data_IF_611537929845
#
_entry.id   IF_611537929845
#
_cell.length_a   1.000
_cell.length_b   1.000
_cell.length_c   1.000
_cell.angle_alpha   90.00
_cell.angle_beta   90.00
_cell.angle_gamma   90.00
#
_symmetry.space_group_name_H-M   'P 1'
#
loop_
_entity.id
_entity.type
_entity.pdbx_description
1 polymer ?
#
# COMPACT_ATOMS: atom_id res chain seq x y z
N UNK A 1 -5.05 -27.16 -4.92
CA UNK A 1 -3.33 -27.15 -3.56
C UNK A 1 -2.25 -26.63 -4.54
N UNK A 2 -1.97 -25.75 -4.40
CA UNK A 2 -0.44 -24.98 -4.19
C UNK A 2 0.01 -24.26 -4.96
N UNK A 3 -0.20 -23.62 -6.01
CA UNK A 3 0.22 -22.39 -6.57
C UNK A 3 1.14 -21.01 -5.78
N UNK A 4 0.23 -21.05 -4.94
CA UNK A 4 0.73 -20.45 -3.92
C UNK A 4 2.43 -20.42 -2.80
N UNK A 5 2.89 -21.78 -3.27
CA UNK A 5 4.04 -21.86 -2.62
C UNK A 5 5.22 -21.93 -3.22
N UNK A 6 4.91 -22.33 -4.53
CA UNK A 6 5.97 -21.72 -5.49
C UNK A 6 6.71 -20.13 -5.72
N UNK A 7 5.48 -19.42 -5.95
CA UNK A 7 5.91 -17.54 -6.33
C UNK A 7 6.33 -17.14 -4.82
N UNK A 8 6.26 -17.58 -3.28
CA UNK A 8 7.16 -17.09 -2.47
C UNK A 8 8.74 -17.31 -2.43
N UNK A 9 9.13 -18.68 -3.07
CA UNK A 9 10.66 -19.00 -3.37
C UNK A 9 11.61 -17.90 -4.17
N UNK A 10 10.42 -17.17 -5.12
CA UNK A 10 11.09 -16.51 -5.97
C UNK A 10 11.66 -15.14 -5.76
N UNK A 11 11.08 -15.08 -4.35
CA UNK A 11 11.44 -13.57 -4.00
C UNK A 11 12.23 -12.92 -3.22
N UNK A 12 13.37 -13.82 -2.88
CA UNK A 12 14.10 -13.39 -2.27
C UNK A 12 13.83 -12.55 -0.37
N UNK A 13 12.68 -13.38 -0.12
CA UNK A 13 12.44 -12.79 1.47
C UNK A 13 12.51 -13.70 1.87
N UNK A 14 13.56 -13.60 2.99
CA UNK A 14 13.93 -14.89 3.85
C UNK A 14 12.99 -15.87 4.34
N UNK A 15 12.98 -16.91 3.76
CA UNK A 15 11.64 -17.66 3.72
C UNK A 15 11.16 -17.62 4.99
N UNK A 16 9.63 -18.02 4.61
CA UNK A 16 8.57 -18.57 5.65
C UNK A 16 7.88 -17.83 5.98
N UNK A 17 7.86 -16.66 6.39
CA UNK A 17 6.56 -16.19 7.29
C UNK A 17 5.54 -15.65 6.48
N UNK A 18 4.62 -16.43 6.60
CA UNK A 18 3.41 -16.03 5.46
C UNK A 18 3.01 -14.54 6.57
N UNK A 19 2.31 -13.73 5.88
CA UNK A 19 1.39 -12.30 6.49
C UNK A 19 0.26 -12.70 7.27
N UNK A 20 -0.02 -14.03 7.44
CA UNK A 20 -1.13 -14.37 8.66
C UNK A 20 -0.47 -14.73 9.91
N UNK A 21 0.93 -15.07 9.62
CA UNK A 21 1.38 -15.62 10.62
C UNK A 21 2.57 -13.94 11.43
N UNK A 22 2.58 -13.30 10.43
CA UNK A 22 3.21 -11.92 11.23
C UNK A 22 1.86 -11.37 11.77
N UNK A 23 0.70 -11.33 11.22
CA UNK A 23 -0.34 -10.40 12.21
C UNK A 23 -0.94 -11.28 13.16
N UNK A 24 -0.38 -12.67 13.15
CA UNK A 24 -1.21 -13.63 14.40
C UNK A 24 -0.95 -13.26 15.82
N UNK A 25 0.18 -12.47 15.96
CA UNK A 25 0.23 -11.52 17.48
C UNK A 25 -0.85 -10.41 18.09
N UNK A 26 -1.10 -10.67 19.29
CA UNK A 26 -2.60 -9.49 19.55
C UNK A 26 -1.97 -7.53 19.27
N UNK A 27 -0.69 -7.50 19.36
CA UNK A 27 -0.55 -6.58 18.82
C UNK A 27 -0.29 -5.94 17.01
N UNK A 28 -0.75 -4.78 17.15
CA UNK A 28 -0.85 -4.32 15.63
C UNK A 28 0.71 -4.42 14.96
N UNK A 29 1.16 -5.03 14.17
CA UNK A 29 2.59 -5.11 13.55
C UNK A 29 3.20 -3.99 13.12
N UNK A 30 2.47 -2.96 12.27
CA UNK A 30 2.63 -1.69 11.98
C UNK A 30 2.27 -0.16 12.38
N UNK A 31 1.33 -0.92 14.32
CA UNK A 31 0.91 0.29 14.95
C UNK A 31 -0.32 0.36 13.81
N UNK A 32 -0.87 0.90 14.71
CA UNK A 32 -2.32 1.98 14.06
C UNK A 32 -2.84 2.99 13.54
N UNK A 33 -1.59 3.90 13.95
CA UNK A 33 -1.33 5.53 12.92
C UNK A 33 -1.12 5.31 11.59
N UNK A 34 -2.01 5.83 10.94
CA UNK A 34 -2.04 6.20 9.37
C UNK A 34 -0.96 6.52 8.95
N UNK A 35 -0.02 6.00 7.59
CA UNK A 35 0.89 6.62 7.07
C UNK A 35 1.13 7.80 7.28
N UNK A 36 2.35 8.70 7.30
CA UNK A 36 1.90 9.85 6.94
C UNK A 36 2.04 10.65 5.70
N UNK A 37 2.52 10.26 4.89
CA UNK A 37 2.30 10.30 3.55
C UNK A 37 0.93 10.22 3.18
N UNK A 38 -0.06 9.29 3.63
CA UNK A 38 -1.17 9.74 3.21
C UNK A 38 -1.85 10.57 3.94
N UNK A 39 -1.47 10.84 5.22
CA UNK A 39 -1.84 11.85 6.02
C UNK A 39 -2.33 13.53 5.07
N UNK A 40 -0.67 13.78 4.35
CA UNK A 40 -0.40 14.75 3.19
C UNK A 40 -1.59 14.67 2.48
N UNK A 41 -1.30 13.77 1.91
CA UNK A 41 -2.29 13.19 0.59
C UNK A 41 -3.72 13.59 0.75
N UNK A 42 -4.20 13.07 2.23
CA UNK A 42 -5.67 13.54 2.07
C UNK A 42 -6.07 14.70 2.47
N UNK A 43 -5.64 15.46 3.03
CA UNK A 43 -5.46 16.88 3.32
C UNK A 43 -5.89 17.71 1.94
N UNK A 44 -5.27 17.13 0.61
CA UNK A 44 -5.74 17.69 -0.57
C UNK A 44 -6.71 16.81 -1.21
N UNK A 45 -7.44 15.54 -0.86
CA UNK A 45 -8.84 15.13 -1.57
C UNK A 45 -9.70 15.26 -1.04
N UNK A 46 -10.75 14.90 -1.59
CA UNK A 46 -12.24 14.77 -0.98
C UNK A 46 -12.25 13.18 -0.64
N UNK A 47 -13.90 13.39 0.24
CA UNK A 47 -14.02 11.82 0.49
C UNK A 47 -14.77 11.20 -0.67
N UNK A 48 -14.65 9.87 -0.96
CA UNK A 48 -15.14 9.36 -2.16
C UNK A 48 -14.71 7.76 -1.92
N UNK A 49 -15.25 6.92 -2.66
CA UNK A 49 -14.78 5.53 -2.32
C UNK A 49 -13.20 5.40 -2.73
N UNK A 50 -12.79 4.34 -2.49
CA UNK A 50 -11.61 4.09 -1.66
C UNK A 50 -11.42 2.72 -2.37
N UNK A 51 -10.28 2.28 -2.73
CA UNK A 51 -9.33 1.06 -2.62
C UNK A 51 -8.22 1.00 -2.07
N UNK A 52 -7.97 0.22 -1.05
CA UNK A 52 -6.52 0.20 -0.54
C UNK A 52 -6.12 -1.42 -0.90
N UNK A 53 -5.02 -1.55 -1.56
CA UNK A 53 -4.41 -2.54 -2.18
C UNK A 53 -3.07 -2.69 -1.39
N UNK A 54 -3.43 -4.20 -0.42
CA UNK A 54 -2.28 -4.30 0.22
C UNK A 54 -2.65 -3.82 1.45
N UNK A 55 -3.38 -4.07 2.17
CA UNK A 55 -4.18 -3.12 3.55
C UNK A 55 -3.51 -3.61 4.89
N UNK A 56 -3.07 -4.81 5.17
CA UNK A 56 -2.78 -5.39 6.10
C UNK A 56 -3.51 -4.97 7.20
N UNK A 57 -3.04 -4.61 8.24
CA UNK A 57 -4.11 -4.61 10.00
C UNK A 57 -5.30 -3.56 9.63
N UNK A 58 -5.44 -2.49 8.64
CA UNK A 58 -6.47 -1.58 8.51
C UNK A 58 -6.10 0.08 8.92
N UNK A 59 -4.67 0.18 9.73
CA UNK A 59 -4.05 1.56 10.19
C UNK A 59 -4.81 2.86 8.86
N UNK A 60 -4.61 2.28 7.58
CA UNK A 60 -5.04 3.38 6.68
C UNK A 60 -6.22 3.53 6.50
N UNK A 61 -6.64 2.69 6.28
CA UNK A 61 -8.34 2.43 5.78
C UNK A 61 -8.89 3.18 6.68
N UNK A 62 -9.24 2.61 8.14
CA UNK A 62 -9.99 3.21 9.29
C UNK A 62 -9.48 4.54 9.28
N UNK A 63 -8.13 5.02 9.42
CA UNK A 63 -7.98 6.52 8.90
C UNK A 63 -8.91 7.23 7.94
N UNK A 64 -9.12 6.92 6.80
CA UNK A 64 -9.95 7.10 5.89
C UNK A 64 -11.32 7.26 6.13
N UNK A 65 -11.35 6.09 6.71
CA UNK A 65 -13.39 5.68 6.96
C UNK A 65 -13.66 6.87 7.89
N UNK A 66 -12.80 7.34 9.08
CA UNK A 66 -12.96 8.20 9.87
C UNK A 66 -13.07 9.80 9.17
N UNK A 67 -12.71 10.08 7.76
CA UNK A 67 -12.75 11.22 7.60
C UNK A 67 -13.72 11.31 6.24
N UNK A 68 -14.72 9.80 6.31
CA UNK A 68 -16.55 9.93 5.67
C UNK A 68 -15.60 9.31 4.28
N UNK A 69 -14.72 8.57 3.92
CA UNK A 69 -14.70 7.93 3.00
C UNK A 69 -15.37 6.69 2.63
N UNK A 70 -15.95 5.89 1.73
CA UNK A 70 -15.88 4.64 1.60
C UNK A 70 -15.16 3.67 1.31
N UNK A 71 -14.39 3.03 2.30
CA UNK A 71 -12.98 1.96 1.69
C UNK A 71 -13.23 0.69 2.17
N UNK A 72 -12.89 0.31 0.89
CA UNK A 72 -12.53 -1.37 0.56
C UNK A 72 -11.28 -1.55 0.25
N UNK A 73 -10.33 -2.72 1.52
CA UNK A 73 -9.20 -3.44 1.57
C UNK A 73 -9.43 -4.41 1.21
N UNK A 74 -8.70 -4.86 0.58
CA UNK A 74 -8.32 -5.66 -0.19
C UNK A 74 -6.43 -6.48 0.36
N UNK A 75 -5.78 -7.07 0.90
CA UNK A 75 -5.22 -8.23 1.30
C UNK A 75 -5.42 -9.48 1.12
N UNK A 76 -3.95 -10.22 0.74
CA UNK A 76 -4.41 -11.43 0.47
C UNK A 76 -4.06 -12.28 2.40
N UNK A 77 -3.85 -11.85 3.14
CA UNK A 77 -4.26 -12.10 4.26
C UNK A 77 -5.56 -12.05 5.02
N UNK A 78 -5.80 -13.19 5.03
CA UNK A 78 -7.17 -13.45 5.75
C UNK A 78 -7.71 -12.65 7.51
N UNK A 79 -6.16 -12.88 8.54
CA UNK A 79 -5.35 -12.15 10.05
C UNK A 79 -5.17 -11.16 9.53
N UNK A 80 -4.79 -10.24 8.88
CA UNK A 80 -4.77 -8.99 8.43
C UNK A 80 -6.44 -8.08 8.58
N UNK A 81 -6.98 -8.37 7.77
CA UNK A 81 -8.39 -7.94 7.01
C UNK A 81 -9.18 -8.60 8.42
N UNK A 82 -9.11 -9.13 9.18
CA UNK A 82 -9.71 -9.69 11.02
C UNK A 82 -8.94 -8.80 11.58
N UNK A 83 -7.97 -8.37 11.51
CA UNK A 83 -7.54 -6.93 12.55
C UNK A 83 -8.04 -5.94 11.76
N UNK A 84 -8.09 -5.61 10.81
CA UNK A 84 -8.55 -4.59 9.97
C UNK A 84 -9.94 -4.26 10.61
N UNK A 85 -11.02 -5.30 10.44
CA UNK A 85 -12.16 -5.12 10.99
C UNK A 85 -12.42 -4.80 11.99
N UNK A 86 -11.75 -4.94 13.07
CA UNK A 86 -11.62 -4.88 14.53
C UNK A 86 -11.34 -3.71 14.89
N UNK A 87 -10.49 -3.29 14.25
CA UNK A 87 -9.84 -1.72 14.02
C UNK A 87 -10.93 -0.59 13.86
N UNK A 88 -11.76 -0.90 12.79
CA UNK A 88 -12.93 -0.26 12.23
C UNK A 88 -13.52 -0.04 13.44
N UNK A 89 -14.13 -1.21 13.86
CA UNK A 89 -15.40 -1.67 14.89
C UNK A 89 -14.82 -0.59 16.36
N UNK A 90 -13.31 -0.71 16.60
CA UNK A 90 -13.11 -0.06 17.83
C UNK A 90 -13.12 1.58 17.53
N UNK A 91 -13.07 2.20 16.48
CA UNK A 91 -13.20 3.46 16.00
C UNK A 91 -14.46 4.02 15.62
N UNK A 92 -15.24 3.15 15.44
CA UNK A 92 -16.60 3.13 14.92
C UNK A 92 -17.34 3.55 13.54
N UNK A 93 -16.51 3.00 12.86
CA UNK A 93 -16.17 3.19 11.07
C UNK A 93 -16.77 1.78 10.73
N UNK A 94 -16.88 1.78 9.17
CA UNK A 94 -17.19 0.67 8.46
C UNK A 94 -16.17 0.34 7.46
N UNK A 95 -15.27 -1.06 7.25
CA UNK A 95 -14.71 -1.55 6.11
C UNK A 95 -15.09 -2.06 5.00
N UNK A 96 -15.08 -2.37 4.31
CA UNK A 96 -14.99 -3.48 3.43
C UNK A 96 -13.82 -4.34 3.30
N UNK A 97 -13.53 -5.27 3.80
CA UNK A 97 -12.58 -6.21 3.63
C UNK A 97 -12.59 -6.94 2.61
N UNK A 98 -11.53 -7.57 1.36
CA UNK A 98 -11.92 -8.67 0.73
C UNK A 98 -9.92 -9.45 0.68
N UNK A 99 -10.21 -11.24 0.69
CA UNK A 99 -8.92 -11.79 0.94
C UNK A 99 -9.26 -11.96 -0.69
N UNK A 100 -8.18 -11.45 -1.07
CA UNK A 100 -7.38 -11.92 -2.30
C UNK A 100 -5.92 -11.79 -2.73
N UNK A 101 -5.70 -12.20 -3.83
CA UNK A 101 -4.18 -12.18 -4.39
C UNK A 101 -4.33 -11.04 -5.03
N UNK A 102 -3.43 -9.62 -5.44
CA UNK A 102 -3.51 -8.48 -5.85
C UNK A 102 -3.29 -8.82 -7.57
N UNK A 103 -2.84 -9.86 -7.59
CA UNK A 103 -2.75 -10.72 -8.71
C UNK A 103 -3.68 -10.94 -10.05
N UNK A 104 -5.09 -11.38 -8.90
CA UNK A 104 -6.14 -11.70 -9.35
C UNK A 104 -7.12 -11.03 -8.89
N UNK A 105 -7.11 -9.82 -8.25
CA UNK A 105 -8.07 -8.68 -7.94
C UNK A 105 -8.06 -8.06 -9.38
N UNK A 106 -9.68 -8.16 -9.57
CA UNK A 106 -10.40 -7.54 -10.59
C UNK A 106 -10.73 -6.11 -9.90
N UNK A 107 -9.61 -5.00 -10.54
CA UNK A 107 -9.66 -3.67 -10.30
C UNK A 107 -10.95 -2.73 -11.29
N UNK A 108 -12.13 -2.35 -10.63
CA UNK A 108 -13.55 -2.06 -11.65
C UNK A 108 -13.29 -1.16 -12.61
N UNK A 109 -13.15 -0.89 -13.67
CA UNK A 109 -12.58 0.20 -14.04
C UNK A 109 -13.60 1.43 -14.21
N UNK A 110 -12.99 2.73 -14.19
CA UNK A 110 -13.60 3.93 -13.63
C UNK A 110 -14.39 4.04 -12.19
N UNK A 111 -14.12 3.12 -10.88
CA UNK A 111 -15.31 3.13 -9.88
C UNK A 111 -14.78 4.01 -8.52
N UNK A 112 -13.11 4.00 -8.95
CA UNK A 112 -12.45 4.52 -7.89
C UNK A 112 -12.39 5.88 -7.75
N UNK A 113 -12.78 7.06 -6.56
CA UNK A 113 -12.35 8.41 -6.38
C UNK A 113 -10.73 8.32 -5.83
N UNK A 114 -10.69 7.38 -4.81
CA UNK A 114 -8.99 7.10 -4.56
C UNK A 114 -8.48 5.45 -3.99
N UNK A 115 -7.22 5.31 -5.21
CA UNK A 115 -6.63 3.83 -4.80
C UNK A 115 -5.26 4.31 -4.16
N UNK A 116 -5.17 3.59 -2.91
CA UNK A 116 -3.85 3.74 -2.20
C UNK A 116 -2.97 2.56 -2.53
N UNK A 117 -1.85 2.60 -2.07
CA UNK A 117 -1.10 1.64 -2.40
C UNK A 117 0.63 1.07 -1.03
N UNK A 118 0.14 0.77 -0.15
CA UNK A 118 1.53 1.46 1.06
C UNK A 118 2.45 0.26 0.92
N UNK A 119 3.54 0.10 1.01
CA UNK A 119 4.21 -0.97 1.18
C UNK A 119 4.21 -2.44 1.01
N UNK A 120 3.28 -2.77 0.02
CA UNK A 120 2.80 -3.61 -0.83
C UNK A 120 4.02 -4.08 -2.16
N UNK A 121 5.33 -4.78 -1.59
CA UNK A 121 6.01 -4.71 -2.65
C UNK A 121 6.41 -6.24 -3.36
N UNK A 122 5.86 -5.82 -4.71
CA UNK A 122 5.49 -6.56 -5.63
C UNK A 122 6.84 -6.85 -6.95
N UNK A 123 7.28 -7.76 -7.64
CA UNK A 123 8.13 -7.16 -8.60
C UNK A 123 8.12 -6.63 -9.64
N UNK A 124 9.01 -5.96 -10.51
CA UNK A 124 8.13 -5.79 -11.58
C UNK A 124 7.08 -5.91 -12.77
N UNK A 125 7.82 -6.88 -13.09
CA UNK A 125 6.49 -8.55 -13.93
C UNK A 125 5.45 -8.22 -13.34
N UNK A 126 5.07 -8.23 -11.81
CA UNK A 126 3.72 -8.23 -11.38
C UNK A 126 3.35 -6.83 -11.50
N UNK A 127 3.87 -5.77 -10.64
CA UNK A 127 3.92 -4.54 -10.61
C UNK A 127 3.22 -3.75 -11.51
N UNK A 128 4.09 -3.64 -12.63
CA UNK A 128 3.44 -3.11 -13.98
C UNK A 128 2.07 -3.39 -14.48
N UNK A 129 1.65 -4.41 -14.50
CA UNK A 129 0.07 -5.29 -14.81
C UNK A 129 -0.69 -4.51 -13.63
N UNK A 130 -0.41 -4.37 -12.56
CA UNK A 130 -1.49 -3.99 -11.33
C UNK A 130 -1.35 -2.87 -11.37
N UNK A 131 -0.50 -1.76 -12.03
CA UNK A 131 -0.34 -0.23 -12.04
C UNK A 131 -1.53 0.16 -13.04
N UNK A 132 -0.95 -0.62 -14.49
CA UNK A 132 -2.17 -0.70 -15.33
C UNK A 132 -3.69 -0.79 -15.01
N UNK A 133 -4.23 -1.87 -14.02
CA UNK A 133 -5.01 -1.85 -13.53
C UNK A 133 -5.64 -0.34 -12.53
N UNK A 134 -4.62 0.15 -12.18
CA UNK A 134 -5.02 1.17 -11.00
C UNK A 134 -5.49 2.50 -11.79
N UNK A 135 -5.04 2.23 -12.91
CA UNK A 135 -5.24 3.71 -13.89
C UNK A 135 -6.52 3.31 -14.41
N UNK A 136 -6.86 2.34 -14.78
CA UNK A 136 -8.07 2.05 -15.28
C UNK A 136 -8.97 2.22 -14.30
N UNK A 137 -9.08 1.44 -13.46
CA UNK A 137 -9.84 1.58 -12.16
C UNK A 137 -10.54 3.30 -11.49
N UNK A 138 -9.06 3.94 -11.66
CA UNK A 138 -9.54 5.50 -11.49
C UNK A 138 -10.37 5.88 -12.43
N UNK A 139 -11.32 6.68 -11.47
CA UNK A 139 -12.54 7.76 -11.99
C UNK A 139 -11.79 9.17 -12.57
N UNK A 140 -12.27 9.54 -13.81
CA UNK A 140 -11.38 10.76 -13.98
C UNK A 140 -11.66 11.93 -13.19
N UNK A 141 -10.03 12.33 -12.90
CA UNK A 141 -10.01 13.40 -11.91
C UNK A 141 -9.58 12.70 -10.26
N UNK A 142 -9.46 11.35 -10.95
CA UNK A 142 -9.56 9.82 -9.23
C UNK A 142 -8.05 10.03 -9.22
N UNK A 143 -7.43 9.74 -7.76
CA UNK A 143 -6.13 9.77 -7.28
C UNK A 143 -5.81 8.16 -7.20
N UNK A 144 -4.12 8.60 -7.48
CA UNK A 144 -3.38 7.24 -6.24
C UNK A 144 -2.75 7.74 -5.80
N UNK A 145 -2.13 7.29 -4.81
CA UNK A 145 -1.42 7.25 -3.58
C UNK A 145 -0.65 5.76 -3.45
N UNK A 146 0.58 6.08 -3.78
CA UNK A 146 1.33 5.04 -3.89
C UNK A 146 2.96 5.50 -2.92
N UNK A 147 3.43 4.45 -2.11
CA UNK A 147 4.42 4.67 -0.96
C UNK A 147 5.67 3.46 -0.84
N UNK A 148 6.40 2.93 -1.23
CA UNK A 148 7.38 1.87 -1.07
C UNK A 148 8.96 2.04 -1.17
N UNK A 149 9.61 1.47 -0.55
CA UNK A 149 10.93 1.67 -1.13
C UNK A 149 11.31 2.28 -2.12
N UNK A 150 12.74 3.19 -2.22
CA UNK A 150 13.02 3.61 -3.04
C UNK A 150 14.58 2.37 -3.16
N UNK A 151 16.04 2.34 -4.12
CA UNK A 151 16.21 1.91 -4.18
C UNK A 151 17.69 2.03 -3.55
N UNK A 152 17.33 3.58 -2.81
CA UNK A 152 18.39 3.67 -1.79
C UNK A 152 18.18 2.66 -0.57
N UNK A 153 17.46 2.44 -0.35
CA UNK A 153 16.61 1.27 1.21
C UNK A 153 17.45 0.34 1.38
N UNK A 154 18.57 0.23 0.02
CA UNK A 154 19.82 -0.47 0.51
C UNK A 154 20.69 -0.03 1.54
N UNK A 155 20.99 1.42 1.74
CA UNK A 155 21.74 1.82 2.45
C UNK A 155 21.76 1.85 3.96
N UNK A 156 20.08 1.11 4.27
CA UNK A 156 19.27 1.64 5.45
C UNK A 156 19.10 0.20 6.11
N UNK A 157 19.50 -0.04 7.27
CA UNK A 157 19.40 -1.75 7.85
C UNK A 157 18.09 -1.44 8.87
N UNK A 158 17.06 -0.85 8.34
CA UNK A 158 15.84 -0.35 8.81
C UNK A 158 14.90 -1.65 8.53
N UNK A 159 15.13 -2.23 7.45
CA UNK A 159 14.08 -3.67 6.64
C UNK A 159 13.86 -3.21 6.06
N UNK A 160 12.62 -3.80 5.45
CA UNK A 160 12.37 -3.62 3.94
C UNK A 160 12.90 -5.25 3.04
N UNK A 161 12.52 -4.83 1.62
CA UNK A 161 13.22 -5.72 0.65
C UNK A 161 14.87 -5.06 0.22
N UNK A 162 15.21 -6.66 0.25
CA UNK A 162 17.05 -6.98 0.66
C UNK A 162 17.63 -6.33 -1.08
N UNK A 163 16.38 -7.13 -1.99
CA UNK A 163 16.99 -7.06 -3.46
C UNK A 163 16.32 -5.69 -4.32
N UNK A 164 17.25 -5.25 -5.52
CA UNK A 164 16.79 -4.04 -6.31
C UNK A 164 15.41 -4.69 -6.81
N UNK A 165 15.25 -5.56 -6.84
CA UNK A 165 13.83 -6.53 -7.70
C UNK A 165 12.82 -5.58 -7.23
N UNK A 166 12.74 -4.98 -5.84
CA UNK A 166 10.90 -5.25 -5.26
C UNK A 166 11.51 -3.65 -4.41
N UNK A 167 12.66 -2.94 -4.75
CA UNK A 167 12.50 -1.38 -4.51
C UNK A 167 12.41 -0.41 -6.08
N UNK A 168 11.64 0.74 -5.82
CA UNK A 168 11.54 1.11 -7.05
C UNK A 168 11.98 2.30 -6.92
N UNK A 169 12.26 2.99 -7.74
CA UNK A 169 13.03 4.32 -8.20
C UNK A 169 11.49 5.09 -9.25
N UNK A 170 11.78 6.25 -8.52
CA UNK A 170 11.14 7.49 -9.22
C UNK A 170 10.73 7.10 -10.72
N UNK A 171 12.27 6.63 -11.46
CA UNK A 171 12.43 7.10 -12.89
C UNK A 171 10.96 5.56 -13.51
N UNK A 172 11.06 4.30 -12.61
CA UNK A 172 10.64 3.29 -12.71
C UNK A 172 8.83 3.85 -12.97
N UNK A 173 8.75 4.57 -11.43
CA UNK A 173 7.27 5.04 -11.38
C UNK A 173 6.74 5.75 -12.39
N UNK A 174 7.71 6.81 -13.04
CA UNK A 174 7.17 7.33 -14.17
C UNK A 174 6.53 6.91 -15.50
N UNK A 175 7.35 5.82 -15.67
CA UNK A 175 7.13 4.59 -16.75
C UNK A 175 5.86 3.69 -16.45
N UNK A 176 5.72 3.35 -15.33
CA UNK A 176 4.98 2.48 -14.76
C UNK A 176 3.40 3.20 -14.59
N UNK A 177 3.43 4.30 -14.13
CA UNK A 177 2.55 5.37 -14.12
C UNK A 177 2.15 6.22 -14.91
N UNK A 178 2.43 6.13 -16.10
CA UNK A 178 2.60 6.94 -17.39
C UNK A 178 1.04 7.64 -17.88
N UNK A 179 0.38 6.53 -17.39
CA UNK A 179 -1.77 7.29 -17.75
C UNK A 179 -1.67 8.40 -16.72
N UNK A 180 -1.15 8.55 -15.41
CA UNK A 180 -0.82 9.23 -14.76
C UNK A 180 -0.52 11.06 -14.58
N UNK A 181 -1.08 11.79 -14.46
CA UNK A 181 -0.39 13.07 -13.88
C UNK A 181 0.27 13.36 -12.55
N UNK A 182 1.72 12.65 -12.57
CA UNK A 182 2.29 13.27 -11.40
C UNK A 182 2.27 13.97 -10.72
N UNK A 183 1.18 14.17 -9.27
CA UNK A 183 1.29 15.71 -8.82
C UNK A 183 2.34 16.19 -7.71
N UNK A 184 2.67 14.54 -7.29
CA UNK A 184 4.18 14.02 -6.47
C UNK A 184 4.36 13.15 -6.51
N UNK A 185 5.61 13.42 -7.17
CA UNK A 185 6.83 11.77 -7.61
C UNK A 185 8.16 12.57 -6.54
N UNK A 186 8.63 11.89 -5.66
CA UNK A 186 10.00 12.17 -5.35
C UNK A 186 10.48 10.55 -4.50
N UNK A 187 11.71 11.06 -4.54
CA UNK A 187 12.49 9.81 -3.32
C UNK A 187 13.02 10.55 -2.42
N UNK A 188 12.73 9.99 -0.94
CA UNK A 188 13.29 10.86 0.10
C UNK A 188 13.93 9.71 1.26
N UNK A 189 14.37 10.14 2.21
CA UNK A 189 14.45 9.92 3.21
C UNK A 189 13.70 10.36 4.45
N UNK A 190 13.35 9.50 4.65
CA UNK A 190 12.49 9.70 6.32
C UNK A 190 12.66 8.84 7.50
N UNK A 191 12.29 9.58 8.57
CA UNK A 191 12.18 8.50 9.69
C UNK A 191 10.91 7.61 9.31
N UNK A 192 11.00 6.11 10.04
CA UNK A 192 9.64 5.39 10.66
C UNK A 192 8.39 5.88 11.44
N UNK A 193 9.01 6.84 12.30
CA UNK A 193 8.03 7.61 12.98
C UNK A 193 8.75 8.77 12.85
N UNK A 194 7.85 10.18 12.14
CA UNK A 194 8.82 11.50 12.17
C UNK A 194 8.62 12.20 12.93
N UNK A 195 7.93 11.54 14.26
CA UNK A 195 7.99 12.49 15.61
C UNK A 195 8.82 11.76 16.74
N UNK A 196 9.12 10.47 16.43
CA UNK A 196 10.37 10.04 17.06
C UNK A 196 11.90 9.86 16.27
N UNK A 197 12.59 11.15 17.03
CA UNK A 197 14.52 11.46 16.69
C UNK A 197 14.83 9.94 17.03
N UNK A 198 14.53 8.90 17.45
CA UNK A 198 15.11 7.60 17.61
C UNK A 198 15.18 6.67 16.40
N UNK A 199 13.71 6.77 15.71
CA UNK A 199 13.28 6.07 15.10
C UNK A 199 13.90 5.79 13.97
N UNK A 200 14.40 4.99 12.95
CA UNK A 200 14.89 3.95 11.60
C UNK A 200 14.62 4.95 10.94
N UNK A 201 15.81 5.49 10.05
CA UNK A 201 15.65 6.18 8.91
C UNK A 201 15.32 5.16 7.81
N UNK A 202 14.38 5.44 6.94
CA UNK A 202 14.05 4.78 5.73
C UNK A 202 14.12 5.87 4.17
N UNK A 203 14.57 5.20 3.17
CA UNK A 203 14.81 5.50 1.80
C UNK A 203 12.98 5.00 0.95
N UNK A 204 12.52 5.94 0.76
CA UNK A 204 11.40 5.91 0.21
C UNK A 204 10.94 6.50 -1.18
N UNK A 205 9.79 6.20 -2.05
CA UNK A 205 9.39 6.75 -3.03
C UNK A 205 7.85 6.98 -2.44
N UNK A 206 7.67 8.60 -3.06
CA UNK A 206 6.37 8.76 -2.80
C UNK A 206 5.44 9.46 -4.09
N UNK A 207 4.42 8.72 -4.15
CA UNK A 207 3.54 9.47 -5.54
C UNK A 207 2.07 9.69 -5.43
N UNK A 208 1.74 11.11 -5.49
CA UNK A 208 0.29 11.12 -5.54
C UNK A 208 0.03 11.32 -7.29
N UNK A 209 -0.68 10.87 -8.48
CA UNK A 209 -0.81 10.52 -8.98
C UNK A 209 -2.49 10.85 -9.70
N UNK A 210 -2.91 11.61 -10.28
CA UNK A 210 -4.37 11.74 -10.72
C UNK A 210 -4.62 11.42 -12.27
N UNK A 211 -5.67 10.62 -12.64
CA UNK A 211 -6.06 10.52 -14.09
C UNK A 211 -6.72 11.73 -14.52
N UNK A 212 -6.38 11.74 -15.75
CA UNK A 212 -6.74 12.88 -16.34
C UNK A 212 -8.17 12.76 -17.34
#
# INVERSE_FOLDING_TARGET
MDKCWCLMRKWGYNGGMKWDERYAGAEYHFGTQPNQFLVECAALLKPGKVLSLGEGEGRNAVYLAKRGYEVTAVDFSAVGNAKAQKLAQLNAVTLTTITADLNDYVIEPGAWDLIMCFFCHMPQDEREPLHRRVAAGLKRGGAYVYEVFSPQQLDFNSGGPTTLENLVSLAQARRELAGLELRIGREVVRRREENDPESEAMAVLQVLGLKR
#
